data_IF_107061708859
#
_entry.id   IF_107061708859
#
_cell.length_a   1.000
_cell.length_b   1.000
_cell.length_c   1.000
_cell.angle_alpha   90.00
_cell.angle_beta   90.00
_cell.angle_gamma   90.00
#
_symmetry.space_group_name_H-M   'P 1'
#
loop_
_entity.id
_entity.type
_entity.pdbx_description
1 polymer ?
#
# COMPACT_ATOMS: atom_id res chain seq x y z
N UNK A 1 -30.35 40.43 -17.06
CA UNK A 1 -29.61 40.98 -17.00
C UNK A 1 -28.90 39.88 -16.95
N UNK A 2 -27.93 39.88 -18.15
CA UNK A 2 -26.76 39.13 -18.47
C UNK A 2 -25.24 38.65 -17.79
N UNK A 3 -25.37 37.86 -16.83
CA UNK A 3 -24.12 37.55 -15.96
C UNK A 3 -23.08 37.40 -17.26
N UNK A 4 -22.00 38.70 -17.41
CA UNK A 4 -21.20 38.64 -18.34
C UNK A 4 -19.84 37.49 -17.13
N UNK A 5 -20.16 35.45 -17.90
CA UNK A 5 -18.83 35.32 -17.37
C UNK A 5 -17.49 35.53 -17.87
N UNK A 6 -16.70 36.81 -16.86
CA UNK A 6 -15.58 36.89 -17.34
C UNK A 6 -14.20 35.74 -18.15
N UNK A 7 -13.94 35.74 -19.31
CA UNK A 7 -13.42 34.78 -19.80
C UNK A 7 -12.23 34.83 -19.02
N UNK A 8 -11.78 33.77 -17.95
CA UNK A 8 -10.85 33.59 -17.43
C UNK A 8 -9.89 32.75 -18.15
N UNK A 9 -8.95 32.68 -19.32
CA UNK A 9 -8.30 32.32 -19.90
C UNK A 9 -6.88 32.43 -19.46
N UNK A 10 -6.20 32.14 -18.30
CA UNK A 10 -4.91 31.82 -18.06
C UNK A 10 -4.45 30.68 -17.67
N UNK A 11 -3.73 29.79 -18.58
CA UNK A 11 -3.71 28.32 -18.71
C UNK A 11 -2.91 27.76 -17.77
N UNK A 12 -2.21 28.66 -16.39
CA UNK A 12 -1.54 28.54 -15.65
C UNK A 12 -2.99 28.08 -14.46
N UNK A 13 -4.04 29.40 -14.41
CA UNK A 13 -5.53 28.95 -13.59
C UNK A 13 -5.74 28.11 -13.93
N UNK A 14 -6.09 27.25 -15.04
CA UNK A 14 -6.85 26.34 -15.85
C UNK A 14 -6.27 25.34 -15.26
N UNK A 15 -4.85 25.23 -14.96
CA UNK A 15 -4.11 24.20 -14.90
C UNK A 15 -4.03 23.94 -13.50
N UNK A 16 -3.64 24.77 -12.83
CA UNK A 16 -3.61 24.44 -11.04
C UNK A 16 -5.38 24.03 -10.79
N UNK A 17 -6.38 25.05 -11.22
CA UNK A 17 -7.84 24.54 -11.09
C UNK A 17 -7.98 22.89 -11.16
N UNK A 18 -7.66 22.34 -12.35
CA UNK A 18 -8.09 21.38 -12.84
C UNK A 18 -7.12 20.29 -12.03
N UNK A 19 -5.63 20.22 -11.99
CA UNK A 19 -4.69 19.52 -10.74
C UNK A 19 -5.37 19.44 -9.42
N UNK A 20 -6.04 20.67 -8.65
CA UNK A 20 -6.84 20.69 -7.22
C UNK A 20 -8.09 19.62 -7.38
N UNK A 21 -8.30 19.84 -8.67
CA UNK A 21 -10.26 19.00 -9.05
C UNK A 21 -9.59 17.65 -8.98
N UNK A 22 -8.85 17.04 -9.82
CA UNK A 22 -7.80 15.56 -9.72
C UNK A 22 -7.71 15.58 -8.63
N UNK A 23 -6.48 15.99 -7.59
CA UNK A 23 -6.22 16.10 -6.59
C UNK A 23 -7.22 15.15 -5.58
N UNK A 24 -8.31 16.42 -5.49
CA UNK A 24 -9.11 16.05 -4.72
C UNK A 24 -10.11 14.79 -4.78
N UNK A 25 -10.05 14.77 -6.28
CA UNK A 25 -11.17 13.38 -6.60
C UNK A 25 -10.54 12.01 -6.56
N UNK A 26 -9.02 12.48 -6.56
CA UNK A 26 -7.97 10.73 -5.88
C UNK A 26 -8.45 10.97 -4.98
N UNK A 27 -8.20 11.88 -4.26
CA UNK A 27 -7.79 11.67 -2.29
C UNK A 27 -9.54 10.88 -1.97
N UNK A 28 -10.81 11.64 -2.48
CA UNK A 28 -12.06 10.98 -2.11
C UNK A 28 -12.07 9.39 -2.66
N UNK A 29 -11.68 9.25 -3.58
CA UNK A 29 -12.41 7.80 -4.44
C UNK A 29 -10.79 7.27 -3.78
N UNK A 30 -9.88 7.64 -3.40
CA UNK A 30 -8.95 6.19 -2.79
C UNK A 30 -9.16 6.50 -1.43
N UNK A 31 -9.69 7.32 -0.51
CA UNK A 31 -9.82 7.11 1.06
C UNK A 31 -10.09 5.68 1.07
N UNK A 32 -10.66 4.92 1.40
CA UNK A 32 -11.11 3.68 1.64
C UNK A 32 -10.17 2.31 0.97
N UNK A 33 -9.14 2.88 0.16
CA UNK A 33 -8.35 1.84 -0.27
C UNK A 33 -7.43 1.89 0.91
N UNK A 34 -6.87 3.57 1.35
CA UNK A 34 -5.84 3.67 2.10
C UNK A 34 -6.36 3.56 3.78
N UNK A 35 -7.53 3.43 3.91
CA UNK A 35 -7.79 3.62 5.37
C UNK A 35 -8.56 2.24 5.60
N UNK A 36 -8.48 1.48 4.70
CA UNK A 36 -9.44 -0.13 5.12
C UNK A 36 -8.53 -0.75 5.72
N UNK A 37 -8.35 -1.26 6.92
CA UNK A 37 -7.48 -2.34 7.41
C UNK A 37 -7.87 -3.69 6.38
N UNK A 38 -7.01 -4.71 5.88
CA UNK A 38 -7.75 -6.12 5.36
C UNK A 38 -5.90 -6.74 6.10
N UNK A 39 -6.64 -7.47 5.48
CA UNK A 39 -5.60 -8.99 5.46
C UNK A 39 -5.73 -9.78 4.29
N UNK A 40 -4.30 -10.34 3.77
CA UNK A 40 -4.45 -11.74 2.63
C UNK A 40 -4.86 -12.56 2.97
N UNK A 41 -5.01 -13.76 2.33
CA UNK A 41 -4.99 -15.10 2.08
C UNK A 41 -5.62 -15.63 1.04
N UNK A 42 -4.19 -16.46 0.85
CA UNK A 42 -3.83 -17.28 -0.78
C UNK A 42 -4.27 -15.98 -1.73
N UNK A 43 -3.65 -14.59 -1.69
CA UNK A 43 -3.00 -13.67 -2.24
C UNK A 43 -4.74 -12.95 -2.73
N UNK A 44 -5.99 -13.20 -1.86
CA UNK A 44 -7.10 -12.57 -2.16
C UNK A 44 -7.37 -11.95 -0.68
N UNK A 45 -7.57 -10.49 -0.95
CA UNK A 45 -7.78 -9.43 0.02
C UNK A 45 -8.68 -9.52 1.29
N UNK A 46 -8.93 -9.59 1.95
CA UNK A 46 -10.44 -9.53 2.88
C UNK A 46 -10.46 -8.18 3.97
N UNK A 47 -11.58 -7.48 3.73
CA UNK A 47 -12.34 -6.68 4.35
C UNK A 47 -13.64 -6.80 5.21
N UNK A 48 -13.25 -5.94 6.66
CA UNK A 48 -14.40 -6.28 7.33
C UNK A 48 -15.96 -6.14 7.20
N UNK A 49 -16.63 -6.95 6.66
CA UNK A 49 -18.14 -6.90 6.11
C UNK A 49 -19.13 -6.21 7.12
N UNK A 50 -19.34 -7.37 8.01
CA UNK A 50 -19.84 -7.38 9.54
C UNK A 50 -19.57 -7.51 10.94
N UNK A 51 -19.57 -6.88 11.55
CA UNK A 51 -19.27 -7.53 13.58
C UNK A 51 -20.39 -7.87 14.19
N UNK A 52 -21.02 -8.98 14.19
CA UNK A 52 -21.90 -9.03 15.57
C UNK A 52 -21.64 -10.18 16.96
N UNK A 53 -21.42 -9.44 17.80
CA UNK A 53 -20.92 -9.75 19.22
C UNK A 53 -19.73 -10.18 18.89
N UNK A 54 -19.44 -11.74 19.19
CA UNK A 54 -18.13 -12.32 18.72
C UNK A 54 -17.69 -12.70 17.23
N UNK A 55 -18.89 -12.34 16.60
CA UNK A 55 -18.36 -12.58 15.32
C UNK A 55 -18.24 -11.80 14.13
N UNK A 56 -16.64 -12.13 13.72
CA UNK A 56 -16.32 -11.03 12.50
C UNK A 56 -16.50 -11.86 11.15
N UNK A 57 -17.71 -11.05 10.24
CA UNK A 57 -17.32 -11.75 9.02
C UNK A 57 -16.31 -10.95 7.91
N UNK A 58 -15.58 -11.38 7.35
CA UNK A 58 -14.72 -11.05 6.75
C UNK A 58 -15.19 -11.47 5.10
N UNK A 59 -14.79 -10.59 4.27
CA UNK A 59 -15.58 -10.43 2.57
C UNK A 59 -14.32 -10.57 1.83
N UNK A 60 -14.13 -11.06 1.09
CA UNK A 60 -13.29 -11.25 -0.28
C UNK A 60 -13.76 -10.77 -1.72
N UNK A 61 -12.84 -10.24 -2.51
CA UNK A 61 -13.39 -9.39 -3.68
C UNK A 61 -14.11 -10.78 -4.79
N UNK A 62 -12.87 -12.06 -5.21
CA UNK A 62 -13.62 -13.36 -5.83
C UNK A 62 -13.85 -14.24 -4.95
N UNK A 63 -12.98 -14.53 -3.84
CA UNK A 63 -13.48 -15.50 -2.77
C UNK A 63 -14.42 -15.27 -1.33
N UNK A 64 -14.63 -16.93 -1.15
CA UNK A 64 -15.60 -16.92 -0.25
C UNK A 64 -15.22 -16.34 1.51
N UNK A 65 -16.15 -15.66 2.07
CA UNK A 65 -16.12 -15.26 2.85
C UNK A 65 -15.25 -16.10 4.16
N UNK A 66 -14.57 -15.45 5.00
CA UNK A 66 -13.92 -15.94 6.03
C UNK A 66 -14.75 -15.90 7.74
N UNK A 67 -15.12 -16.44 8.29
CA UNK A 67 -15.74 -16.18 9.77
C UNK A 67 -14.71 -16.18 11.03
N UNK A 68 -14.32 -15.13 11.78
CA UNK A 68 -13.82 -15.49 12.79
C UNK A 68 -14.44 -15.42 14.48
N UNK A 69 -14.42 -16.14 14.95
CA UNK A 69 -15.17 -16.01 16.06
C UNK A 69 -14.35 -15.93 17.28
N UNK A 70 -14.37 -15.10 18.06
CA UNK A 70 -13.85 -15.07 19.52
C UNK A 70 -14.27 -16.30 20.57
N UNK A 71 -13.68 -16.78 21.19
CA UNK A 71 -14.13 -18.07 21.91
C UNK A 71 -13.25 -17.38 23.03
N UNK A 72 -13.96 -17.63 24.18
CA UNK A 72 -13.38 -17.55 25.82
C UNK A 72 -11.79 -16.24 25.81
N UNK A 73 -12.05 -15.17 24.79
CA UNK A 73 -10.90 -14.07 24.68
C UNK A 73 -9.61 -14.15 24.47
N UNK A 74 -9.50 -15.61 24.51
CA UNK A 74 -7.90 -16.11 24.52
C UNK A 74 -7.97 -16.92 23.42
N UNK A 75 -8.66 -17.63 22.44
CA UNK A 75 -8.58 -18.43 21.34
C UNK A 75 -9.99 -18.05 20.31
N UNK A 76 -9.46 -18.37 18.61
CA UNK A 76 -10.28 -17.62 18.06
C UNK A 76 -10.53 -18.75 17.27
N UNK A 77 -11.04 -19.02 16.27
CA UNK A 77 -11.74 -19.96 15.26
C UNK A 77 -11.74 -19.21 13.96
N UNK A 78 -11.14 -19.15 12.95
CA UNK A 78 -10.92 -19.01 11.44
C UNK A 78 -11.64 -19.69 10.80
N UNK A 79 -13.11 -19.67 10.23
CA UNK A 79 -13.39 -20.76 9.30
C UNK A 79 -13.75 -20.06 8.17
N UNK A 80 -13.32 -21.05 7.56
CA UNK A 80 -13.06 -20.59 5.62
C UNK A 80 -13.80 -21.88 4.79
N UNK A 81 -14.90 -21.98 4.76
CA UNK A 81 -16.04 -22.95 4.12
C UNK A 81 -16.25 -23.52 5.22
N UNK A 82 -16.15 -25.00 4.98
CA UNK A 82 -16.14 -26.11 5.61
C UNK A 82 -15.44 -26.34 6.96
N UNK A 83 -14.43 -25.36 6.89
CA UNK A 83 -12.78 -26.20 7.80
C UNK A 83 -12.91 -24.81 8.82
N UNK A 84 -12.91 -25.31 9.78
CA UNK A 84 -12.50 -24.52 11.04
C UNK A 84 -10.84 -24.87 11.76
N UNK A 85 -10.41 -23.52 11.48
CA UNK A 85 -8.61 -23.33 12.04
C UNK A 85 -8.71 -22.74 13.51
N UNK A 86 -8.31 -23.33 14.56
CA UNK A 86 -8.31 -22.81 15.96
C UNK A 86 -6.87 -22.12 16.49
N UNK A 87 -6.75 -20.74 16.87
CA UNK A 87 -5.45 -19.77 16.57
C UNK A 87 -5.98 -19.66 17.95
N UNK A 88 -4.71 -20.19 18.97
CA UNK A 88 -5.05 -19.65 20.47
C UNK A 88 -3.31 -19.00 20.88
N UNK A 89 -3.69 -17.78 21.52
CA UNK A 89 -2.50 -16.92 21.56
C UNK A 89 -1.41 -17.51 23.30
N UNK A 90 -0.83 -17.95 22.88
CA UNK A 90 0.46 -19.01 23.94
C UNK A 90 0.91 -17.79 25.12
N UNK A 91 1.41 -16.59 24.75
CA UNK A 91 1.87 -15.75 25.42
C UNK A 91 1.41 -14.83 25.83
N UNK A 92 1.55 -13.98 27.33
CA UNK A 92 0.60 -12.82 27.45
C UNK A 92 2.13 -11.48 27.89
N UNK A 93 1.52 -10.60 27.23
CA UNK A 93 2.45 -9.50 27.13
C UNK A 93 3.46 -9.39 28.63
N UNK A 94 4.40 -8.83 28.78
CA UNK A 94 5.50 -8.64 27.85
C UNK A 94 5.97 -9.21 26.82
N UNK A 95 6.20 -10.36 26.80
CA UNK A 95 6.76 -11.28 25.87
C UNK A 95 6.29 -11.45 24.24
N UNK A 96 7.10 -11.49 23.44
CA UNK A 96 6.78 -11.55 21.83
C UNK A 96 5.36 -12.52 21.30
N UNK A 97 4.52 -11.85 20.92
CA UNK A 97 3.25 -12.46 20.75
C UNK A 97 3.75 -14.16 20.19
N UNK A 98 3.25 -15.51 20.58
CA UNK A 98 3.58 -16.36 20.14
C UNK A 98 1.85 -17.01 20.13
N UNK A 99 1.63 -17.65 19.07
CA UNK A 99 0.21 -18.29 18.68
C UNK A 99 0.37 -19.55 18.23
N UNK A 100 -0.52 -20.64 18.59
CA UNK A 100 -0.84 -21.93 18.61
C UNK A 100 -1.45 -22.17 17.49
N UNK A 101 -1.27 -22.19 15.90
CA UNK A 101 -2.23 -22.72 14.70
C UNK A 101 -2.34 -24.18 14.71
N UNK A 102 -3.80 -24.50 14.76
CA UNK A 102 -4.40 -25.99 14.93
C UNK A 102 -5.31 -26.13 13.36
N UNK A 103 -4.89 -27.04 12.34
CA UNK A 103 -5.58 -27.06 11.10
C UNK A 103 -6.68 -28.52 11.53
N UNK A 104 -7.37 -28.46 11.04
CA UNK A 104 -8.83 -29.90 10.83
C UNK A 104 -8.33 -31.07 10.61
N UNK A 105 -6.73 -31.03 9.86
CA UNK A 105 -6.11 -32.51 9.89
C UNK A 105 -5.60 -32.88 10.89
N UNK A 106 -5.65 -32.06 11.99
CA UNK A 106 -4.86 -32.28 13.39
C UNK A 106 -3.34 -31.68 13.07
N UNK A 107 -2.82 -31.04 12.43
CA UNK A 107 -1.62 -30.90 12.36
C UNK A 107 -1.29 -29.33 13.53
N UNK A 108 -0.65 -29.17 13.95
CA UNK A 108 -0.03 -27.96 14.85
C UNK A 108 1.03 -26.95 14.08
N UNK A 109 0.91 -25.90 14.25
CA UNK A 109 1.72 -25.18 13.92
C UNK A 109 2.29 -23.91 15.40
N UNK A 110 3.40 -23.80 15.08
CA UNK A 110 3.80 -22.47 16.02
C UNK A 110 3.89 -21.19 15.38
N UNK A 111 3.27 -19.99 15.43
CA UNK A 111 3.06 -18.65 15.30
C UNK A 111 4.55 -17.79 15.79
N UNK A 112 4.93 -16.85 15.69
CA UNK A 112 6.00 -15.92 16.53
C UNK A 112 5.71 -14.94 15.72
N UNK A 113 5.58 -13.50 16.65
CA UNK A 113 5.60 -12.12 15.76
C UNK A 113 7.13 -11.73 16.11
N UNK A 114 7.71 -11.48 15.13
CA UNK A 114 9.20 -10.54 15.14
C UNK A 114 8.74 -8.97 14.49
N UNK A 115 8.48 -8.16 15.40
CA UNK A 115 8.29 -6.84 15.20
C UNK A 115 7.43 -6.71 14.22
N UNK A 116 6.07 -7.42 13.74
CA UNK A 116 5.23 -7.20 13.24
C UNK A 116 5.11 -8.43 11.86
N UNK A 117 6.41 -9.05 11.94
CA UNK A 117 6.63 -10.15 10.70
C UNK A 117 6.09 -11.13 11.46
N UNK A 118 5.51 -11.57 11.11
CA UNK A 118 4.56 -13.15 11.98
C UNK A 118 5.39 -14.31 10.40
N UNK A 119 6.09 -15.35 11.39
CA UNK A 119 7.38 -16.20 11.74
C UNK A 119 6.18 -17.71 11.67
N UNK A 120 6.05 -18.91 11.11
CA UNK A 120 5.51 -19.64 11.05
C UNK A 120 6.48 -21.29 11.13
N UNK A 121 6.60 -22.05 12.19
CA UNK A 121 7.18 -22.99 12.18
C UNK A 121 6.47 -24.41 12.94
N UNK A 122 6.87 -25.71 12.09
CA UNK A 122 5.95 -26.80 12.16
C UNK A 122 6.50 -27.41 13.86
N UNK A 123 6.07 -28.52 13.99
CA UNK A 123 6.07 -29.62 15.43
C UNK A 123 7.65 -29.89 15.99
N UNK A 124 8.73 -29.70 14.51
CA UNK A 124 10.37 -29.79 14.75
C UNK A 124 11.18 -28.64 15.28
N UNK A 125 10.17 -27.09 14.84
CA UNK A 125 10.48 -25.85 14.89
C UNK A 125 11.28 -25.31 13.64
N UNK A 126 11.15 -26.51 12.38
CA UNK A 126 11.76 -26.01 11.18
C UNK A 126 10.62 -24.70 10.83
N UNK A 127 11.26 -23.45 10.38
CA UNK A 127 10.33 -22.77 9.59
C UNK A 127 10.02 -23.12 8.18
N UNK A 128 8.49 -22.95 8.32
CA UNK A 128 7.16 -22.87 7.41
C UNK A 128 7.49 -21.77 6.51
N UNK A 129 7.76 -21.43 5.53
CA UNK A 129 7.37 -20.51 4.31
C UNK A 129 6.80 -21.05 2.79
N UNK A 130 6.43 -20.39 2.51
CA UNK A 130 5.58 -20.63 1.01
C UNK A 130 6.81 -20.57 -0.10
N UNK A 131 7.24 -21.23 -0.57
CA UNK A 131 7.86 -21.70 -1.08
C UNK A 131 7.05 -22.37 -2.22
N UNK A 132 7.09 -21.95 -3.54
CA UNK A 132 6.32 -22.05 -4.51
C UNK A 132 7.78 -23.35 -5.58
N UNK A 133 8.39 -23.89 -5.36
CA UNK A 133 8.96 -24.89 -6.23
C UNK A 133 8.14 -25.16 -7.52
N UNK A 134 9.26 -24.50 -8.66
CA UNK A 134 8.56 -24.74 -10.10
C UNK A 134 9.93 -25.74 -10.89
N UNK A 135 9.62 -26.40 -11.69
CA UNK A 135 10.16 -27.20 -12.63
C UNK A 135 9.61 -27.09 -13.77
N UNK A 136 10.17 -26.53 -15.49
CA UNK A 136 9.58 -26.48 -16.56
C UNK A 136 8.25 -25.54 -16.59
N UNK A 137 8.28 -24.56 -16.13
CA UNK A 137 7.08 -24.02 -15.82
C UNK A 137 5.60 -24.53 -15.13
N UNK A 138 6.02 -25.72 -14.10
CA UNK A 138 5.03 -26.18 -13.56
C UNK A 138 5.24 -26.44 -12.09
N UNK A 139 4.55 -25.67 -10.93
CA UNK A 139 5.04 -25.92 -9.37
C UNK A 139 4.88 -27.39 -9.44
N UNK A 140 5.76 -27.89 -8.86
CA UNK A 140 6.51 -28.99 -8.86
C UNK A 140 5.83 -29.37 -7.08
N UNK A 141 5.62 -28.58 -6.66
CA UNK A 141 5.08 -29.01 -4.80
C UNK A 141 4.11 -28.49 -4.36
N UNK A 142 2.90 -29.03 -4.10
CA UNK A 142 1.49 -28.90 -3.82
C UNK A 142 1.87 -28.61 -2.31
N UNK A 143 1.29 -27.46 -1.71
CA UNK A 143 1.75 -27.21 -0.29
C UNK A 143 0.60 -28.06 0.43
N UNK A 144 1.45 -28.51 1.14
CA UNK A 144 0.67 -29.45 2.54
C UNK A 144 -0.31 -28.98 3.48
N UNK A 145 -0.39 -27.56 3.49
CA UNK A 145 -1.60 -26.81 4.28
C UNK A 145 -2.15 -26.19 3.04
N UNK A 146 -3.27 -26.03 2.97
CA UNK A 146 -4.28 -25.24 2.07
C UNK A 146 -3.79 -23.75 2.17
N UNK A 147 -3.55 -23.12 3.71
CA UNK A 147 -3.39 -21.87 4.03
C UNK A 147 -2.08 -21.96 5.08
N UNK A 148 -1.16 -20.96 5.09
CA UNK A 148 -0.35 -20.89 6.00
C UNK A 148 -0.52 -20.41 7.23
N UNK A 149 -0.03 -20.91 8.42
CA UNK A 149 -0.21 -20.36 9.74
C UNK A 149 -0.20 -19.28 10.22
N UNK A 150 0.75 -18.40 9.39
CA UNK A 150 0.91 -16.51 9.78
C UNK A 150 -0.17 -15.88 8.99
N UNK A 151 -0.78 -16.53 7.79
CA UNK A 151 -1.91 -15.64 7.24
C UNK A 151 -3.20 -15.95 8.13
N UNK A 152 -3.39 -17.27 8.61
CA UNK A 152 -4.60 -17.44 9.62
C UNK A 152 -4.29 -16.80 10.56
N UNK A 153 -3.32 -16.58 11.33
CA UNK A 153 -3.06 -15.12 12.53
C UNK A 153 -3.33 -14.43 12.49
N UNK A 154 -2.98 -13.45 11.19
CA UNK A 154 -3.12 -11.81 10.97
C UNK A 154 -4.70 -12.09 10.16
N UNK A 155 -5.19 -12.93 10.02
CA UNK A 155 -7.02 -13.09 9.85
C UNK A 155 -7.48 -13.27 11.20
N UNK A 156 -7.52 -13.68 11.86
CA UNK A 156 -7.83 -13.60 13.43
C UNK A 156 -7.47 -12.69 13.89
N UNK A 157 -6.47 -12.47 13.91
CA UNK A 157 -6.30 -11.01 14.75
C UNK A 157 -6.19 -9.33 14.43
N UNK A 158 -6.84 -8.77 14.66
CA UNK A 158 -7.22 -6.85 13.44
C UNK A 158 -5.79 -6.47 13.99
N UNK A 159 -5.00 -6.58 14.93
CA UNK A 159 -3.96 -5.78 15.00
C UNK A 159 -3.05 -6.56 13.92
N UNK A 160 -2.68 -7.05 13.31
CA UNK A 160 -2.14 -7.59 11.96
C UNK A 160 -2.72 -7.03 10.98
N UNK A 161 -3.91 -6.72 10.54
CA UNK A 161 -4.43 -6.27 9.89
C UNK A 161 -3.99 -4.57 9.30
N UNK A 162 -3.41 -4.44 7.91
CA UNK A 162 -2.60 -3.33 7.90
C UNK A 162 -3.97 -2.85 6.67
N UNK A 163 -2.99 -1.60 6.69
CA UNK A 163 -3.61 -0.33 5.31
C UNK A 163 -3.10 -0.26 4.40
N UNK A 164 -3.32 -0.46 2.97
CA UNK A 164 -2.84 -0.76 2.02
C UNK A 164 -2.03 0.69 1.48
N UNK A 165 -1.09 0.87 0.75
CA UNK A 165 -0.51 1.75 0.01
C UNK A 165 0.24 2.59 0.80
N UNK A 166 0.69 3.30 0.33
CA UNK A 166 1.36 4.79 0.39
C UNK A 166 1.02 5.72 0.46
N UNK A 167 0.21 6.74 0.93
CA UNK A 167 -0.52 7.62 0.42
C UNK A 167 0.69 8.99 0.67
N UNK A 168 1.55 9.12 0.97
CA UNK A 168 2.83 9.99 1.14
C UNK A 168 3.19 9.93 -0.52
N UNK A 169 2.73 8.66 -1.31
CA UNK A 169 3.54 9.01 -2.76
C UNK A 169 2.41 10.12 -3.63
N UNK A 170 1.42 9.93 -2.93
CA UNK A 170 0.59 11.09 -3.69
C UNK A 170 0.74 12.15 -3.78
N UNK A 171 1.20 12.84 -2.55
CA UNK A 171 1.32 13.98 -1.90
C UNK A 171 3.05 14.52 -2.78
N UNK A 172 3.91 13.60 -2.97
CA UNK A 172 5.05 13.82 -3.82
C UNK A 172 4.57 13.71 -5.40
N UNK A 173 3.91 12.93 -5.83
CA UNK A 173 3.57 12.60 -7.16
C UNK A 173 2.86 14.71 -7.10
N UNK A 174 1.98 15.21 -6.62
CA UNK A 174 1.48 16.40 -6.73
C UNK A 174 2.44 17.10 -7.00
N UNK A 175 3.67 17.32 -5.53
CA UNK A 175 4.85 18.19 -5.57
C UNK A 175 5.68 18.37 -6.84
N UNK A 176 5.80 16.92 -7.39
CA UNK A 176 6.58 17.17 -8.79
C UNK A 176 5.63 17.45 -10.19
N UNK A 177 3.89 16.78 -9.66
CA UNK A 177 3.18 17.57 -11.10
C UNK A 177 3.54 19.52 -11.05
N UNK A 178 3.38 19.89 -10.01
CA UNK A 178 3.61 21.17 -9.63
C UNK A 178 5.36 21.73 -9.83
N UNK A 179 6.31 21.37 -9.31
CA UNK A 179 7.04 21.48 -9.71
C UNK A 179 7.63 21.85 -11.39
N UNK A 180 7.32 20.31 -12.39
CA UNK A 180 7.63 20.08 -13.38
C UNK A 180 6.80 20.95 -14.71
N UNK A 181 5.66 21.77 -13.77
CA UNK A 181 5.05 22.58 -14.60
C UNK A 181 5.31 24.03 -14.11
N UNK A 182 5.87 24.44 -13.03
CA UNK A 182 6.82 25.68 -12.93
C UNK A 182 7.99 25.53 -13.66
N UNK A 183 9.09 24.78 -13.55
CA UNK A 183 10.11 24.07 -14.73
C UNK A 183 9.59 24.54 -16.06
N UNK A 184 8.28 24.21 -16.40
CA UNK A 184 8.13 24.13 -18.14
C UNK A 184 7.98 25.50 -18.41
N UNK A 185 6.64 26.49 -17.77
CA UNK A 185 6.46 27.44 -17.96
C UNK A 185 6.69 28.90 -17.45
N UNK A 186 7.80 28.56 -16.19
CA UNK A 186 7.95 30.08 -16.04
C UNK A 186 9.55 30.19 -15.67
N UNK A 187 10.22 31.00 -16.81
CA UNK A 187 11.37 31.62 -16.83
C UNK A 187 11.81 32.03 -15.58
N UNK A 188 11.54 32.58 -15.01
CA UNK A 188 12.17 33.32 -13.51
C UNK A 188 11.96 32.02 -12.54
N UNK A 189 11.32 31.14 -12.43
CA UNK A 189 11.54 29.94 -12.01
C UNK A 189 13.50 29.20 -12.40
N UNK A 190 13.07 29.17 -13.81
CA UNK A 190 14.37 28.41 -14.29
C UNK A 190 15.54 29.57 -14.12
N UNK A 191 15.70 30.81 -13.85
CA UNK A 191 16.43 31.27 -13.52
C UNK A 191 17.08 31.21 -12.14
N UNK A 192 15.89 31.16 -10.93
CA UNK A 192 16.36 31.37 -10.00
C UNK A 192 16.94 29.58 -9.61
N UNK A 193 16.05 28.51 -10.00
CA UNK A 193 16.88 27.57 -9.79
C UNK A 193 18.23 27.30 -10.45
N UNK A 194 18.68 28.20 -11.76
CA UNK A 194 19.93 28.23 -12.16
C UNK A 194 20.82 28.67 -10.96
N UNK A 195 20.48 29.96 -10.67
CA UNK A 195 21.44 30.55 -9.46
C UNK A 195 21.47 29.92 -8.03
N UNK A 196 19.97 29.01 -7.48
CA UNK A 196 20.18 28.08 -6.57
C UNK A 196 21.14 26.82 -7.04
N UNK A 197 22.01 26.41 -8.21
CA UNK A 197 23.03 25.40 -8.56
C UNK A 197 24.10 25.96 -7.88
N UNK A 198 24.73 24.59 -7.88
CA UNK A 198 26.32 24.95 -7.11
C UNK A 198 26.94 25.36 -8.23
N UNK A 199 26.77 25.06 -9.40
CA UNK A 199 27.55 25.72 -10.58
C UNK A 199 28.19 27.03 -9.94
N UNK A 200 27.40 28.13 -9.22
CA UNK A 200 27.56 29.17 -8.53
C UNK A 200 29.11 28.74 -8.03
N UNK A 201 29.14 28.21 -7.19
CA UNK A 201 30.69 27.73 -6.79
C UNK A 201 31.91 27.66 -7.36
N UNK A 202 31.52 27.20 -9.01
CA UNK A 202 32.41 26.63 -9.59
C UNK A 202 32.82 27.52 -10.84
N UNK A 203 31.96 28.79 -11.25
CA UNK A 203 32.66 29.87 -12.02
C UNK A 203 31.97 31.01 -11.68
N UNK A 204 32.74 32.12 -11.86
CA UNK A 204 32.32 33.74 -11.68
C UNK A 204 31.07 34.24 -12.76
N UNK A 205 29.91 34.56 -11.92
CA UNK A 205 29.29 35.18 -12.86
C UNK A 205 28.32 34.29 -14.17
N UNK A 206 27.94 33.05 -13.72
CA UNK A 206 27.59 32.12 -14.77
C UNK A 206 26.04 32.98 -15.19
N UNK A 207 25.77 33.17 -16.30
CA UNK A 207 24.08 33.85 -17.00
C UNK A 207 23.29 32.29 -17.22
N UNK A 208 22.09 32.14 -17.25
CA UNK A 208 21.62 31.16 -17.91
C UNK A 208 21.52 31.24 -19.16
N UNK A 209 21.61 30.31 -20.16
CA UNK A 209 22.17 29.91 -21.54
C UNK A 209 20.52 29.67 -22.29
N UNK A 210 20.41 30.14 -23.69
CA UNK A 210 19.28 29.60 -24.03
C UNK A 210 19.11 27.90 -24.00
N UNK A 211 20.59 27.35 -24.20
CA UNK A 211 20.25 25.86 -24.30
C UNK A 211 19.60 25.52 -22.43
N UNK A 212 20.37 26.04 -21.56
CA UNK A 212 19.48 25.82 -20.14
C UNK A 212 18.11 26.01 -20.08
N UNK A 213 17.65 27.42 -20.78
CA UNK A 213 15.92 27.58 -20.65
C UNK A 213 15.52 26.05 -21.43
N UNK A 214 16.03 25.55 -22.28
CA UNK A 214 15.64 24.55 -23.47
C UNK A 214 15.22 23.15 -22.30
N UNK A 215 16.58 22.85 -21.90
CA UNK A 215 16.74 21.78 -21.14
C UNK A 215 15.75 21.84 -20.06
N UNK A 216 15.60 22.86 -19.49
CA UNK A 216 14.87 23.20 -18.11
C UNK A 216 13.14 22.61 -18.46
N UNK A 217 12.64 23.39 -19.99
CA UNK A 217 11.78 23.09 -20.01
C UNK A 217 11.12 21.59 -20.39
N UNK A 218 12.47 20.76 -21.03
CA UNK A 218 12.40 19.08 -21.37
C UNK A 218 12.15 18.51 -19.96
N UNK A 219 13.31 18.83 -19.08
CA UNK A 219 13.06 18.62 -17.65
C UNK A 219 12.00 18.40 -16.84
N UNK A 220 11.32 19.45 -16.97
CA UNK A 220 9.93 19.94 -16.80
C UNK A 220 8.67 18.63 -17.04
N UNK A 221 9.32 18.69 -18.20
CA UNK A 221 7.93 17.42 -18.99
C UNK A 221 8.16 16.61 -18.29
N UNK A 222 9.72 15.70 -17.83
CA UNK A 222 10.00 14.49 -17.60
C UNK A 222 9.58 14.42 -16.49
N UNK A 223 9.94 15.77 -15.51
CA UNK A 223 9.39 15.59 -14.33
C UNK A 223 7.77 15.20 -13.92
N UNK A 224 7.11 15.86 -15.06
CA UNK A 224 5.63 15.80 -14.88
C UNK A 224 5.21 14.56 -15.37
N UNK A 225 6.01 13.60 -16.49
CA UNK A 225 5.62 12.14 -16.52
C UNK A 225 6.40 11.45 -15.73
N UNK A 226 7.54 11.65 -14.70
CA UNK A 226 7.61 10.98 -13.55
C UNK A 226 6.76 11.22 -12.64
N UNK A 227 5.92 12.22 -11.89
CA UNK A 227 5.09 12.22 -10.92
C UNK A 227 3.53 11.63 -11.41
N UNK A 228 3.32 11.27 -12.55
CA UNK A 228 2.23 10.03 -12.99
C UNK A 228 2.91 8.64 -12.31
N UNK A 229 4.07 8.04 -12.72
CA UNK A 229 4.56 7.09 -12.22
C UNK A 229 4.76 6.96 -10.86
N UNK A 230 5.21 7.90 -9.93
CA UNK A 230 4.85 7.92 -8.93
C UNK A 230 3.73 8.04 -7.96
N UNK A 231 2.78 8.23 -8.60
CA UNK A 231 1.25 8.37 -8.46
C UNK A 231 0.92 6.78 -8.43
N UNK A 232 1.44 6.23 -9.39
CA UNK A 232 0.69 4.34 -9.51
C UNK A 232 1.28 3.84 -8.33
N UNK A 233 2.64 4.27 -7.66
CA UNK A 233 3.53 3.62 -7.08
C UNK A 233 2.69 3.57 -5.61
N UNK A 234 2.24 4.77 -5.63
CA UNK A 234 1.31 4.59 -4.23
C UNK A 234 0.37 3.35 -4.31
N UNK A 235 -0.39 3.16 -5.22
CA UNK A 235 -1.33 2.00 -5.15
C UNK A 235 -0.80 0.84 -4.56
N UNK A 236 0.33 0.59 -5.98
CA UNK A 236 1.05 -0.75 -5.87
C UNK A 236 1.76 -1.25 -4.66
N UNK A 237 2.76 -0.50 -3.87
CA UNK A 237 3.30 -0.88 -2.74
C UNK A 237 2.74 -0.66 -1.35
N UNK A 238 1.97 -2.29 -0.89
CA UNK A 238 1.18 -2.66 -0.11
C UNK A 238 1.16 -3.72 -0.25
#
# INVERSE_FOLDING_TARGET
MAVRIKKLSNPSVLFFAALTAVTLAVALLSHSYFTDRAFYLNQDRYTLQRLQNDLATYRGGSAGPVDVRVSGGRERTVRIGADDYVIAKTTAPPLPAAFTVAYPNGHRYSVEDNNGMLLSYDAKGELVVEIAAYSGGVRIDEPIESYLPASLVAAAYPEYHRAQGRPGFLFLAFAFMIFGWCCFRYERFQTRLFYLSPRQLLYDNPEPSDFYYFMSKAGGIAVMGGSIWVACQAFVSG
#
